data_IF_519780973921
#
_entry.id   IF_519780973921
#
_cell.length_a   1.000
_cell.length_b   1.000
_cell.length_c   1.000
_cell.angle_alpha   90.00
_cell.angle_beta   90.00
_cell.angle_gamma   90.00
#
_symmetry.space_group_name_H-M   'P 1'
#
loop_
_entity.id
_entity.type
_entity.pdbx_description
1 polymer ?
#
# COMPACT_ATOMS: atom_id res chain seq x y z
N UNK A 1 4.04 -10.69 7.78
CA UNK A 1 4.41 -8.66 7.40
C UNK A 1 4.30 -8.10 8.70
N UNK A 2 5.01 -7.55 9.33
CA UNK A 2 4.34 -6.67 10.82
C UNK A 2 3.49 -5.50 10.34
N UNK A 3 2.39 -5.49 11.72
CA UNK A 3 1.23 -4.80 11.40
C UNK A 3 2.64 -3.66 11.01
N UNK A 4 3.20 -2.84 11.69
CA UNK A 4 3.38 -1.63 11.36
C UNK A 4 3.89 -1.05 9.91
N UNK A 5 4.13 -2.58 8.79
CA UNK A 5 4.22 -2.19 7.64
C UNK A 5 2.92 -1.76 7.32
N UNK A 6 1.84 -2.91 7.42
CA UNK A 6 0.53 -2.55 7.09
C UNK A 6 0.35 -0.56 6.98
N UNK A 7 0.40 -0.68 8.53
CA UNK A 7 0.14 0.71 8.44
C UNK A 7 0.87 1.80 7.84
N UNK A 8 2.07 1.67 7.39
CA UNK A 8 3.00 2.61 6.82
C UNK A 8 2.35 2.74 5.36
N UNK A 9 2.22 1.12 4.90
CA UNK A 9 1.41 1.17 3.25
C UNK A 9 0.20 1.97 3.44
N UNK A 10 -0.90 1.88 4.17
CA UNK A 10 -2.23 2.40 4.34
C UNK A 10 -1.98 3.79 4.47
N UNK A 11 -0.87 4.23 4.97
CA UNK A 11 -1.38 5.66 5.49
C UNK A 11 -0.20 6.80 4.42
N UNK A 12 0.82 6.01 3.79
CA UNK A 12 1.08 6.71 2.46
C UNK A 12 -0.26 6.68 1.48
N UNK A 13 -1.01 5.25 1.36
CA UNK A 13 -1.86 5.14 0.44
C UNK A 13 -2.65 6.35 0.66
N UNK A 14 -3.56 7.00 1.67
CA UNK A 14 -4.15 7.80 2.06
C UNK A 14 -3.50 9.15 1.66
N UNK A 15 -2.20 9.43 2.05
CA UNK A 15 -1.50 11.11 1.68
C UNK A 15 -1.74 11.22 0.45
N UNK A 16 -1.39 10.22 -0.24
CA UNK A 16 -1.20 10.46 -1.68
C UNK A 16 -3.10 10.34 -2.48
N UNK A 17 -3.61 10.07 -2.07
CA UNK A 17 -5.20 10.39 -2.70
C UNK A 17 -5.89 11.66 -2.08
N UNK A 18 -5.58 11.85 -0.56
CA UNK A 18 -6.32 13.17 -0.19
C UNK A 18 -5.37 13.99 -0.94
N UNK A 19 -3.90 14.17 -1.09
CA UNK A 19 -3.51 15.22 -1.91
C UNK A 19 -4.11 15.67 -3.33
N UNK A 20 -4.52 14.25 -3.96
CA UNK A 20 -4.98 14.82 -5.34
C UNK A 20 -6.59 15.44 -5.01
N UNK A 21 -7.18 14.60 -4.09
CA UNK A 21 -8.58 15.19 -3.76
C UNK A 21 -8.87 15.57 -2.30
N UNK A 22 -8.47 16.91 -2.19
CA UNK A 22 -8.67 17.15 -0.13
C UNK A 22 -10.06 17.32 0.12
N UNK A 23 -10.78 17.26 -0.84
CA UNK A 23 -12.34 17.44 -0.02
C UNK A 23 -12.85 15.89 0.05
N UNK A 24 -12.50 14.64 0.14
CA UNK A 24 -12.61 13.22 0.18
C UNK A 24 -12.31 13.32 2.08
N UNK A 25 -13.65 13.20 2.29
CA UNK A 25 -13.49 11.91 3.66
C UNK A 25 -13.24 10.71 4.06
N UNK A 26 -11.89 10.43 4.70
CA UNK A 26 -11.95 8.88 4.57
C UNK A 26 -12.72 8.14 5.44
N UNK A 27 -12.92 7.01 5.11
CA UNK A 27 -14.01 6.23 6.12
C UNK A 27 -13.70 4.92 6.12
N UNK A 28 -13.10 4.52 5.49
CA UNK A 28 -11.92 3.01 5.23
C UNK A 28 -11.57 2.54 4.73
N UNK A 29 -10.40 1.40 4.64
CA UNK A 29 -9.86 0.20 3.97
C UNK A 29 -11.06 -0.54 3.53
N UNK A 30 -10.73 -0.56 2.30
CA UNK A 30 -11.97 -1.80 1.91
C UNK A 30 -10.70 -3.28 1.90
N UNK A 31 -9.75 -3.04 0.76
CA UNK A 31 -9.19 -4.42 0.56
C UNK A 31 -7.54 -3.51 0.09
N UNK A 32 -6.25 -4.88 0.53
CA UNK A 32 -5.40 -4.54 0.42
C UNK A 32 -4.64 -5.60 -0.30
N UNK A 33 -4.01 -5.83 -1.33
CA UNK A 33 -2.96 -6.72 -1.99
C UNK A 33 -1.77 -6.21 -2.03
N UNK A 34 -0.82 -7.45 -2.48
CA UNK A 34 0.74 -7.41 -1.85
C UNK A 34 1.10 -8.10 -2.97
N UNK A 35 2.21 -7.90 -4.14
CA UNK A 35 2.59 -8.67 -5.39
C UNK A 35 4.33 -8.40 -5.02
N UNK A 36 4.45 -9.28 -4.97
CA UNK A 36 6.29 -9.58 -4.60
C UNK A 36 6.88 -9.71 -6.00
N UNK A 37 7.27 -8.83 -6.53
CA UNK A 37 8.38 -9.13 -7.77
C UNK A 37 9.96 -8.95 -7.42
N UNK A 38 10.42 -10.04 -7.27
CA UNK A 38 12.18 -9.86 -7.10
C UNK A 38 12.92 -9.13 -7.62
N UNK A 39 12.48 -7.84 -9.14
CA UNK A 39 13.58 -6.71 -9.44
C UNK A 39 13.12 -5.65 -8.48
N UNK A 40 11.96 -5.55 -8.06
CA UNK A 40 11.73 -4.22 -7.74
C UNK A 40 11.26 -4.28 -6.09
N UNK A 41 10.99 -5.51 -5.51
CA UNK A 41 10.69 -5.83 -4.53
C UNK A 41 8.96 -5.89 -4.30
N UNK A 42 8.32 -5.45 -3.01
CA UNK A 42 7.14 -5.60 -2.70
C UNK A 42 6.03 -4.33 -3.46
N UNK A 43 5.23 -4.73 -4.42
CA UNK A 43 3.89 -3.59 -4.85
C UNK A 43 3.25 -3.87 -3.61
N UNK A 44 2.51 -3.05 -3.63
CA UNK A 44 0.89 -3.14 -2.82
C UNK A 44 -0.57 -2.33 -3.86
N UNK A 45 -1.56 -2.85 -3.69
CA UNK A 45 -2.30 -2.40 -4.28
C UNK A 45 -3.59 -2.10 -3.05
N UNK A 46 -4.27 -0.55 -2.32
CA UNK A 46 -5.12 -0.29 -1.29
C UNK A 46 -6.07 0.38 -2.13
N UNK A 47 -7.74 -0.84 -1.71
CA UNK A 47 -8.78 0.35 -2.17
C UNK A 47 -9.01 0.98 -1.09
N UNK A 48 -9.71 2.10 -1.06
CA UNK A 48 -9.70 2.97 0.44
C UNK A 48 -10.94 3.36 -0.16
N UNK A 49 -11.97 3.55 0.99
CA UNK A 49 -13.74 4.42 0.62
C UNK A 49 -13.12 5.48 1.06
N UNK A 50 -13.80 6.63 0.51
CA UNK A 50 -14.63 8.22 1.09
C UNK A 50 -15.56 8.13 0.72
N UNK A 51 -16.19 9.07 1.57
CA UNK A 51 -17.14 9.92 1.48
C UNK A 51 -16.74 11.43 0.66
N UNK A 52 -17.51 12.05 -0.42
CA UNK A 52 -17.62 13.19 -1.28
C UNK A 52 -18.18 14.32 -0.10
N UNK A 53 -17.22 15.19 0.38
CA UNK A 53 -18.41 16.16 1.13
C UNK A 53 -19.21 17.18 0.08
N UNK A 54 -19.37 17.04 -1.35
CA UNK A 54 -20.11 17.80 -1.61
C UNK A 54 -21.41 16.86 -2.65
N UNK A 55 -21.34 15.95 -2.67
CA UNK A 55 -21.80 15.10 -3.31
C UNK A 55 -22.80 13.88 -1.98
N UNK A 56 -22.22 14.02 -1.38
CA UNK A 56 -22.42 12.94 -0.26
C UNK A 56 -22.14 11.37 -0.52
N UNK A 57 -21.67 10.94 -1.56
CA UNK A 57 -21.44 9.90 -2.39
C UNK A 57 -20.24 9.14 -1.87
N UNK A 58 -20.44 7.76 -1.73
CA UNK A 58 -19.51 7.18 -1.36
C UNK A 58 -18.71 6.88 -2.83
N UNK A 59 -17.36 6.79 -2.34
CA UNK A 59 -16.25 6.93 -3.56
C UNK A 59 -15.34 5.66 -3.31
N UNK A 60 -14.44 4.70 -4.49
CA UNK A 60 -13.85 4.31 -3.98
C UNK A 60 -12.82 4.39 -4.55
N UNK A 61 -11.27 4.23 -4.55
CA UNK A 61 -10.08 4.80 -4.84
C UNK A 61 -9.36 3.75 -4.31
N UNK A 62 -8.45 3.36 -5.39
CA UNK A 62 -7.51 2.35 -5.92
C UNK A 62 -6.35 3.18 -5.95
N UNK A 63 -5.29 3.00 -4.65
CA UNK A 63 -4.00 3.56 -5.13
C UNK A 63 -2.82 2.41 -4.92
N UNK A 64 -1.73 2.55 -5.97
CA UNK A 64 -0.65 1.36 -5.89
C UNK A 64 0.71 2.26 -5.58
N UNK A 65 1.25 1.16 -4.73
CA UNK A 65 2.38 1.98 -4.01
C UNK A 65 3.86 0.87 -3.83
N UNK A 66 4.63 1.21 -4.92
CA UNK A 66 5.65 0.26 -4.81
C UNK A 66 6.59 1.04 -3.70
N UNK A 67 7.01 -0.51 -3.09
CA UNK A 67 8.05 -0.32 -1.60
C UNK A 67 9.01 -0.90 -2.00
N UNK A 68 10.16 -0.20 -2.65
CA UNK A 68 11.87 -0.26 -2.95
C UNK A 68 11.96 -1.24 -2.19
N UNK A 69 12.86 -2.33 -2.04
CA UNK A 69 13.89 -3.05 -1.19
C UNK A 69 14.89 -2.02 -0.49
N UNK A 70 14.56 -1.38 0.58
CA UNK A 70 16.03 -0.87 1.44
C UNK A 70 16.41 -1.92 1.99
N UNK A 71 17.61 -2.42 1.11
CA UNK A 71 18.37 -3.20 1.99
C UNK A 71 18.67 -4.28 1.10
N UNK A 72 19.71 -4.49 0.53
CA UNK A 72 20.32 -5.42 0.25
C UNK A 72 20.93 -6.50 1.30
N UNK A 73 20.56 -7.19 1.75
CA UNK A 73 20.79 -8.36 2.67
C UNK A 73 20.31 -9.62 1.70
N UNK A 74 21.97 -9.68 0.88
CA UNK A 74 21.95 -11.24 0.49
C UNK A 74 21.90 -12.14 1.64
N UNK A 75 20.70 -12.84 1.77
CA UNK A 75 20.61 -13.99 2.06
C UNK A 75 21.54 -15.48 1.77
N UNK A 76 22.77 -15.05 2.31
CA UNK A 76 23.68 -16.64 2.02
C UNK A 76 22.58 -17.71 2.08
N UNK A 77 22.20 -18.33 0.72
CA UNK A 77 21.57 -19.91 1.02
C UNK A 77 23.18 -20.64 1.10
N UNK A 78 22.93 -20.76 2.09
CA UNK A 78 24.35 -22.33 1.98
C UNK A 78 23.10 -23.48 1.50
N UNK A 79 23.34 -23.41 0.23
CA UNK A 79 23.37 -25.09 -0.24
C UNK A 79 24.66 -26.37 0.17
N UNK A 80 23.93 -26.75 1.43
CA UNK A 80 24.74 -28.32 1.90
C UNK A 80 24.16 -29.12 1.01
N UNK A 81 25.19 -29.35 -0.14
CA UNK A 81 25.04 -30.92 -0.83
C UNK A 81 25.10 -31.40 0.16
N UNK A 82 24.03 -32.85 0.73
CA UNK A 82 24.59 -33.93 0.55
C UNK A 82 24.49 -34.90 -0.25
#
# INVERSE_FOLDING_TARGET
MDIKSILQVVTAARQHAESEEPDLEFLQVRNGYRLFDPQRGMDYMVDLVYKDGATQATIERRVHLCRMVAGTQLMNQVYRSL
#
